data_IF_050072937650
#
_entry.id   IF_050072937650
#
_cell.length_a   1.000
_cell.length_b   1.000
_cell.length_c   1.000
_cell.angle_alpha   90.00
_cell.angle_beta   90.00
_cell.angle_gamma   90.00
#
_symmetry.space_group_name_H-M   'P 1'
#
loop_
_entity.id
_entity.type
_entity.pdbx_description
1 polymer ?
#
# COMPACT_ATOMS: atom_id res chain seq x y z
N UNK A 1 14.46 6.85 10.51
CA UNK A 1 12.96 6.33 10.71
C UNK A 1 12.19 8.13 10.77
N UNK A 2 10.85 7.87 10.58
CA UNK A 2 9.97 8.93 10.67
C UNK A 2 8.32 8.01 10.38
N UNK A 3 7.56 8.76 10.82
CA UNK A 3 6.22 9.13 10.75
C UNK A 3 5.46 10.33 10.18
N UNK A 4 4.27 10.26 9.60
CA UNK A 4 3.36 11.25 9.12
C UNK A 4 2.34 10.99 9.10
N UNK A 5 1.13 11.90 9.98
CA UNK A 5 -0.29 11.93 9.54
C UNK A 5 -0.70 13.07 9.17
N UNK A 6 -1.46 12.06 8.12
CA UNK A 6 -1.90 13.87 6.74
C UNK A 6 -3.53 13.53 6.71
N UNK A 7 -4.18 14.42 6.15
CA UNK A 7 -5.30 14.56 6.05
C UNK A 7 -5.67 14.71 4.33
N UNK A 8 -5.47 14.36 3.41
CA UNK A 8 -5.89 14.57 1.94
C UNK A 8 -7.28 14.45 1.42
N UNK A 9 -7.77 15.11 1.05
CA UNK A 9 -9.63 15.12 0.52
C UNK A 9 -10.23 14.51 1.34
N UNK A 10 -10.12 15.01 3.05
CA UNK A 10 -11.01 14.18 4.13
C UNK A 10 -10.99 12.86 4.53
N UNK A 11 -9.50 12.36 3.95
CA UNK A 11 -9.21 10.93 4.51
C UNK A 11 -7.90 11.43 5.06
N UNK A 12 -7.91 10.50 6.42
CA UNK A 12 -6.76 10.37 6.98
C UNK A 12 -5.79 9.15 6.75
N UNK A 13 -4.69 9.71 7.01
CA UNK A 13 -3.47 8.47 5.81
C UNK A 13 -2.52 9.11 7.37
N UNK A 14 -1.83 7.94 7.44
CA UNK A 14 -0.86 7.42 8.30
C UNK A 14 0.76 6.52 7.43
N UNK A 15 1.44 7.45 7.23
CA UNK A 15 3.04 6.29 6.34
C UNK A 15 3.87 6.54 7.54
N UNK A 16 4.90 5.59 7.90
CA UNK A 16 5.54 5.29 8.63
C UNK A 16 7.02 4.76 7.52
N UNK A 17 8.13 4.73 7.90
CA UNK A 17 9.17 3.53 7.23
C UNK A 17 10.29 4.25 8.58
N UNK A 18 10.61 3.02 9.39
CA UNK A 18 11.73 2.49 9.80
C UNK A 18 12.97 1.97 8.81
N UNK A 19 13.86 2.29 9.10
CA UNK A 19 15.62 1.93 8.86
C UNK A 19 16.41 1.08 10.19
N UNK A 20 16.22 0.06 10.23
CA UNK A 20 17.08 -0.88 11.32
C UNK A 20 18.32 -1.30 11.09
N UNK A 21 19.42 -1.22 12.06
CA UNK A 21 20.40 -1.92 11.25
C UNK A 21 20.51 -3.52 10.17
N UNK A 22 19.48 -4.14 10.96
CA UNK A 22 18.89 -5.09 10.77
C UNK A 22 17.85 -6.24 10.73
N UNK A 23 17.30 -6.91 9.66
CA UNK A 23 15.87 -7.71 10.23
C UNK A 23 16.17 -9.35 10.61
N UNK A 24 15.53 -9.58 11.65
CA UNK A 24 16.04 -11.05 11.85
C UNK A 24 15.44 -11.94 10.86
N UNK A 25 14.88 -11.83 10.04
CA UNK A 25 14.83 -12.49 8.94
C UNK A 25 15.25 -12.13 7.85
N UNK A 26 16.05 -11.07 7.67
CA UNK A 26 17.16 -10.99 6.65
C UNK A 26 16.50 -10.32 5.09
N UNK A 27 15.02 -10.16 5.48
CA UNK A 27 14.16 -9.57 4.48
C UNK A 27 13.83 -8.10 5.25
N UNK A 28 13.06 -7.01 4.15
CA UNK A 28 12.28 -5.97 4.82
C UNK A 28 10.73 -6.46 4.58
N UNK A 29 10.33 -5.69 5.25
CA UNK A 29 9.00 -5.80 5.91
C UNK A 29 8.06 -4.47 5.36
N UNK A 30 6.54 -4.83 4.72
CA UNK A 30 5.74 -3.51 4.03
C UNK A 30 4.28 -4.39 4.52
N UNK A 31 3.60 -3.18 5.16
CA UNK A 31 1.68 -3.03 6.07
C UNK A 31 1.59 -2.34 5.35
N UNK A 32 0.05 -2.20 4.58
CA UNK A 32 -0.79 -1.41 4.51
C UNK A 32 -1.95 -1.81 4.63
N UNK A 33 -2.80 -0.60 5.33
CA UNK A 33 -4.35 -1.18 5.40
C UNK A 33 -5.04 0.06 5.01
N UNK A 34 -6.24 -0.12 4.18
CA UNK A 34 -7.68 0.56 3.60
C UNK A 34 -8.76 0.55 4.02
N UNK A 35 -8.74 1.72 4.60
CA UNK A 35 -10.11 1.52 5.13
C UNK A 35 -11.16 2.00 4.59
N UNK A 36 -12.55 1.00 3.99
CA UNK A 36 -13.07 1.15 3.39
C UNK A 36 -14.39 0.93 4.11
N UNK A 37 -15.99 1.54 3.78
CA UNK A 37 -17.04 1.45 4.23
C UNK A 37 -17.62 0.01 4.60
N UNK A 38 -17.24 -0.69 3.68
CA UNK A 38 -17.77 -2.48 3.73
C UNK A 38 -16.73 -3.26 3.69
N UNK A 39 -15.59 -3.23 3.71
CA UNK A 39 -14.44 -3.70 3.83
C UNK A 39 -12.77 -3.26 4.10
N UNK A 40 -12.41 -3.99 4.89
CA UNK A 40 -10.57 -3.12 4.56
C UNK A 40 -9.77 -4.08 4.03
N UNK A 41 -8.95 -3.64 2.96
CA UNK A 41 -7.90 -4.31 2.48
C UNK A 41 -7.17 -4.06 3.27
N UNK A 42 -6.10 -5.34 3.41
CA UNK A 42 -4.57 -4.90 4.12
C UNK A 42 -3.95 -5.71 3.36
N UNK A 43 -2.74 -5.12 3.01
CA UNK A 43 -1.01 -6.02 2.49
C UNK A 43 -0.67 -6.33 3.66
N UNK A 44 -0.37 -7.57 4.09
CA UNK A 44 0.00 -8.03 5.22
C UNK A 44 1.09 -8.90 5.01
N UNK A 45 2.34 -9.15 6.27
CA UNK A 45 3.20 -10.16 5.83
C UNK A 45 3.29 -10.73 7.02
N UNK A 46 2.81 -11.99 7.08
CA UNK A 46 2.90 -12.82 8.55
C UNK A 46 1.77 -13.64 8.48
N UNK A 47 1.98 -14.17 9.73
CA UNK A 47 1.71 -15.70 10.38
C UNK A 47 0.01 -16.06 9.70
N UNK A 48 -0.97 -15.52 9.48
CA UNK A 48 -2.43 -15.31 8.98
C UNK A 48 -2.44 -16.45 8.00
N UNK A 49 -1.41 -16.22 7.28
CA UNK A 49 -1.17 -17.62 6.32
C UNK A 49 -0.06 -17.82 6.50
N UNK A 50 0.62 -19.06 6.27
CA UNK A 50 1.88 -19.37 6.52
C UNK A 50 3.11 -18.50 5.53
N UNK A 51 3.97 -17.70 5.98
CA UNK A 51 5.03 -17.24 5.29
C UNK A 51 4.74 -16.34 3.62
N UNK A 52 3.72 -15.62 4.06
CA UNK A 52 2.85 -15.47 2.73
C UNK A 52 2.77 -14.00 2.63
N UNK A 53 3.08 -12.94 2.08
CA UNK A 53 2.99 -11.76 1.79
C UNK A 53 1.71 -11.59 1.16
N UNK A 54 0.81 -10.75 1.36
CA UNK A 54 -0.50 -10.95 0.70
C UNK A 54 -1.54 -9.77 0.65
N UNK A 55 -2.54 -10.13 -0.20
CA UNK A 55 -3.64 -8.85 0.07
C UNK A 55 -4.75 -9.54 0.35
N UNK A 56 -5.29 -8.88 1.72
CA UNK A 56 -6.57 -9.88 2.35
C UNK A 56 -7.32 -9.08 2.50
N UNK A 57 -8.87 -9.30 2.40
CA UNK A 57 -10.00 -8.26 2.76
C UNK A 57 -10.82 -8.87 3.66
N UNK A 58 -10.99 -7.90 4.68
CA UNK A 58 -12.18 -7.80 6.31
C UNK A 58 -13.19 -7.30 6.11
N UNK A 59 -14.18 -8.05 5.78
CA UNK A 59 -15.38 -7.62 5.86
C UNK A 59 -15.92 -6.51 7.35
N UNK A 60 -16.25 -5.40 6.92
CA UNK A 60 -16.77 -4.77 8.05
C UNK A 60 -18.53 -4.04 7.92
N UNK A 61 -18.81 -4.44 7.13
CA UNK A 61 -20.48 -4.30 6.46
C UNK A 61 -21.05 -5.06 7.58
N UNK A 62 -22.49 -5.08 8.12
CA UNK A 62 -23.20 -5.78 8.89
C UNK A 62 -23.57 -6.89 7.72
N UNK A 63 -23.89 -8.04 8.06
CA UNK A 63 -24.74 -8.94 7.37
C UNK A 63 -23.86 -10.18 7.08
N UNK A 64 -24.27 -11.27 6.23
CA UNK A 64 -23.57 -12.62 5.86
C UNK A 64 -22.46 -12.15 5.40
N UNK A 65 -21.08 -13.63 5.67
CA UNK A 65 -19.95 -13.41 5.28
C UNK A 65 -20.21 -13.96 3.66
N UNK A 66 -21.16 -14.76 3.55
CA UNK A 66 -21.17 -15.77 2.27
C UNK A 66 -22.21 -15.01 1.59
N UNK A 67 -22.84 -13.99 1.56
CA UNK A 67 -23.29 -13.33 0.81
C UNK A 67 -22.10 -11.87 0.20
N UNK A 68 -21.20 -11.56 1.38
CA UNK A 68 -20.13 -10.78 1.17
C UNK A 68 -19.22 -11.14 0.04
N UNK A 69 -18.60 -12.50 0.33
CA UNK A 69 -18.10 -13.35 -0.67
C UNK A 69 -18.40 -13.42 -2.17
N UNK A 70 -19.37 -14.13 -2.42
CA UNK A 70 -20.18 -13.47 -3.67
C UNK A 70 -20.00 -12.36 -4.24
N UNK A 71 -19.93 -11.19 -3.45
CA UNK A 71 -19.80 -9.52 -4.37
C UNK A 71 -18.59 -9.72 -4.58
N UNK A 72 -17.40 -10.24 -3.45
CA UNK A 72 -16.10 -10.20 -3.66
C UNK A 72 -15.68 -10.78 -4.83
N UNK A 73 -15.90 -12.42 -4.92
CA UNK A 73 -15.96 -13.15 -5.92
C UNK A 73 -16.23 -12.45 -6.96
N UNK A 74 -17.52 -11.38 -7.52
CA UNK A 74 -17.78 -10.85 -8.55
C UNK A 74 -16.98 -9.81 -9.21
N UNK A 75 -16.81 -9.61 -7.93
CA UNK A 75 -15.64 -8.03 -8.00
C UNK A 75 -14.23 -8.74 -8.74
N UNK A 76 -13.86 -9.55 -8.09
CA UNK A 76 -12.44 -10.20 -8.43
C UNK A 76 -12.67 -11.10 -10.22
N UNK A 77 -13.87 -11.62 -10.29
CA UNK A 77 -14.09 -11.93 -11.68
C UNK A 77 -13.80 -10.60 -12.78
N UNK A 78 -14.20 -9.97 -12.36
CA UNK A 78 -14.22 -8.68 -13.29
C UNK A 78 -13.06 -8.20 -13.45
N UNK A 79 -12.13 -8.04 -12.22
CA UNK A 79 -10.67 -7.92 -12.31
C UNK A 79 -10.32 -8.92 -13.01
N UNK A 80 -10.15 -10.25 -13.00
CA UNK A 80 -9.34 -11.39 -13.63
C UNK A 80 -9.32 -11.23 -15.46
N UNK A 81 -10.64 -10.54 -15.49
CA UNK A 81 -10.37 -10.06 -17.50
C UNK A 81 -9.71 -9.24 -17.47
N UNK A 82 -8.75 -8.30 -16.82
CA UNK A 82 -7.27 -7.86 -17.29
C UNK A 82 -6.32 -8.47 -16.91
N UNK A 83 -6.67 -9.35 -15.78
CA UNK A 83 -5.50 -10.48 -14.68
C UNK A 83 -5.99 -11.54 -14.43
N UNK A 84 -6.24 -12.63 -15.99
CA UNK A 84 -6.37 -13.94 -15.57
C UNK A 84 -5.88 -14.65 -14.67
N UNK A 85 -6.47 -15.04 -13.82
CA UNK A 85 -5.97 -16.30 -12.57
C UNK A 85 -5.93 -15.41 -11.70
N UNK A 86 -6.58 -14.53 -11.11
CA UNK A 86 -7.31 -13.90 -9.73
C UNK A 86 -8.16 -14.67 -9.68
N UNK A 87 -8.32 -15.06 -7.96
CA UNK A 87 -9.28 -15.66 -7.01
C UNK A 87 -9.53 -14.98 -5.65
N UNK A 88 -10.07 -15.86 -4.98
CA UNK A 88 -10.62 -15.41 -3.35
C UNK A 88 -10.42 -17.04 -2.72
N UNK A 89 -9.77 -16.67 -1.26
CA UNK A 89 -9.60 -17.96 -0.72
C UNK A 89 -10.24 -17.28 0.58
N UNK A 90 -11.16 -18.31 1.23
CA UNK A 90 -11.54 -18.47 2.84
C UNK A 90 -9.66 -18.26 3.45
N UNK A 91 -9.74 -17.57 4.78
CA UNK A 91 -9.17 -17.58 5.88
C UNK A 91 -9.25 -18.36 6.79
N UNK A 92 -8.99 -19.42 6.67
CA UNK A 92 -9.61 -20.41 7.89
C UNK A 92 -9.89 -19.85 9.66
N UNK A 93 -9.13 -19.07 9.53
CA UNK A 93 -8.79 -18.85 11.08
C UNK A 93 -9.91 -17.04 11.38
N UNK A 94 -10.62 -16.81 10.35
CA UNK A 94 -11.03 -15.43 10.31
C UNK A 94 -11.94 -15.50 9.51
N UNK A 95 -13.61 -15.95 10.32
CA UNK A 95 -14.67 -16.19 9.16
C UNK A 95 -15.34 -15.13 8.43
N UNK A 96 -14.71 -13.60 8.41
CA UNK A 96 -14.60 -12.64 7.96
C UNK A 96 -13.68 -11.82 6.86
N UNK A 97 -12.78 -12.74 7.12
CA UNK A 97 -11.46 -12.59 6.03
C UNK A 97 -11.27 -13.47 4.52
N UNK A 98 -10.53 -12.86 3.45
CA UNK A 98 -10.48 -13.85 2.65
C UNK A 98 -9.16 -13.13 1.90
N UNK A 99 -8.73 -13.66 1.42
CA UNK A 99 -7.28 -13.90 0.93
C UNK A 99 -7.42 -13.97 -0.61
N UNK A 100 -7.63 -12.80 -1.56
CA UNK A 100 -6.90 -12.37 -2.59
C UNK A 100 -5.72 -13.66 -3.58
N UNK A 101 -6.31 -14.82 -4.22
CA UNK A 101 -5.33 -15.47 -4.80
C UNK A 101 -4.75 -14.70 -5.78
N UNK A 102 -3.49 -14.36 -5.87
CA UNK A 102 -2.39 -13.71 -7.03
C UNK A 102 -1.49 -14.66 -7.40
N UNK A 103 -1.78 -14.81 -8.82
CA UNK A 103 -0.34 -15.98 -9.29
C UNK A 103 0.42 -14.96 -9.82
N UNK A 104 1.75 -16.40 -9.23
CA UNK A 104 2.86 -16.20 -9.27
C UNK A 104 3.87 -15.13 -10.37
N UNK A 105 3.02 -15.44 -11.62
CA UNK A 105 3.57 -14.93 -12.56
C UNK A 105 3.32 -13.03 -12.71
N UNK A 106 2.40 -12.73 -11.71
CA UNK A 106 2.57 -11.46 -11.33
C UNK A 106 3.31 -10.75 -9.95
N UNK A 107 4.04 -11.56 -9.52
CA UNK A 107 5.26 -11.45 -8.88
C UNK A 107 6.40 -10.59 -9.33
N UNK A 108 6.03 -10.00 -10.27
CA UNK A 108 7.90 -9.68 -11.19
C UNK A 108 8.47 -8.83 -10.17
N UNK A 109 10.41 -8.88 -10.25
CA UNK A 109 11.12 -8.57 -9.50
C UNK A 109 10.82 -6.76 -9.52
N UNK A 110 11.82 -6.25 -8.79
CA UNK A 110 11.84 -4.95 -8.61
C UNK A 110 12.62 -4.24 -9.75
N UNK A 111 13.46 -4.65 -10.59
CA UNK A 111 14.05 -4.18 -11.82
C UNK A 111 12.60 -4.51 -13.26
N UNK A 112 12.04 -5.11 -12.99
CA UNK A 112 10.95 -5.41 -14.26
C UNK A 112 9.82 -4.47 -14.01
N UNK A 113 9.71 -4.04 -12.55
CA UNK A 113 9.13 -2.28 -12.29
C UNK A 113 9.06 -1.36 -12.42
N UNK A 114 10.70 -1.20 -12.35
CA UNK A 114 11.39 -0.02 -12.71
C UNK A 114 11.46 -0.58 -14.22
N UNK A 115 11.61 -0.79 -15.11
CA UNK A 115 11.49 -1.16 -16.53
C UNK A 115 10.35 -0.42 -17.04
N UNK A 116 9.09 -0.59 -16.26
CA UNK A 116 7.96 -0.44 -16.73
C UNK A 116 7.73 0.98 -16.18
N UNK A 117 8.36 1.70 -15.46
CA UNK A 117 7.88 2.96 -15.16
C UNK A 117 9.12 3.42 -16.34
N UNK A 118 10.07 3.38 -17.04
CA UNK A 118 11.24 3.79 -17.65
C UNK A 118 10.13 3.22 -19.27
N UNK A 119 9.70 2.49 -19.74
CA UNK A 119 9.02 2.49 -20.90
C UNK A 119 7.51 3.39 -21.00
N UNK A 120 7.28 3.79 -19.48
CA UNK A 120 5.96 4.73 -18.98
C UNK A 120 6.95 6.26 -19.56
N UNK A 121 7.47 6.70 -19.37
CA UNK A 121 8.64 8.07 -19.24
C UNK A 121 8.95 7.80 -20.64
N UNK A 122 9.58 6.83 -21.40
CA UNK A 122 9.80 6.80 -23.01
C UNK A 122 8.91 7.49 -23.53
N UNK A 123 7.67 6.75 -23.63
CA UNK A 123 6.14 7.06 -24.03
C UNK A 123 5.97 8.76 -23.94
N UNK A 124 5.49 9.17 -23.12
CA UNK A 124 5.34 10.72 -22.53
C UNK A 124 6.44 11.32 -23.15
N UNK A 125 7.26 10.88 -22.83
CA UNK A 125 9.03 11.89 -24.08
C UNK A 125 8.35 11.87 -25.19
N UNK A 126 7.96 10.62 -26.07
CA UNK A 126 7.64 11.09 -27.28
C UNK A 126 6.02 11.39 -27.42
N UNK A 127 5.38 11.16 -26.82
CA UNK A 127 4.04 12.24 -26.94
C UNK A 127 4.30 13.69 -26.28
N UNK A 128 5.27 13.93 -25.37
CA UNK A 128 5.54 15.72 -25.23
C UNK A 128 4.33 15.97 -24.18
N UNK A 129 3.96 14.94 -23.21
CA UNK A 129 3.29 14.93 -22.20
C UNK A 129 2.76 14.28 -21.60
N UNK A 130 2.48 14.39 -20.19
CA UNK A 130 2.34 13.99 -19.14
C UNK A 130 0.78 13.60 -18.85
N UNK A 131 0.35 12.82 -18.17
CA UNK A 131 -1.27 13.17 -17.75
C UNK A 131 -1.30 14.06 -16.89
N UNK A 132 -2.82 14.53 -17.14
CA UNK A 132 -3.12 15.89 -16.16
C UNK A 132 -2.69 16.20 -14.87
N UNK A 133 -3.16 14.93 -14.23
CA UNK A 133 -2.55 14.25 -12.66
C UNK A 133 -1.12 14.33 -12.03
N UNK A 134 -0.50 13.99 -13.05
CA UNK A 134 1.10 13.87 -12.92
C UNK A 134 1.69 14.56 -11.58
N UNK A 135 1.85 15.63 -12.53
CA UNK A 135 2.49 16.96 -12.31
C UNK A 135 1.99 17.66 -10.70
N UNK A 136 0.71 17.67 -10.86
CA UNK A 136 0.07 18.18 -9.36
C UNK A 136 0.32 16.95 -8.59
N UNK A 137 0.26 15.69 -8.59
CA UNK A 137 -0.02 15.11 -7.46
C UNK A 137 1.39 14.70 -7.22
N UNK A 138 2.90 14.65 -7.90
CA UNK A 138 4.07 14.86 -8.01
C UNK A 138 4.26 16.13 -7.03
N UNK A 139 3.89 16.78 -6.92
CA UNK A 139 3.65 18.47 -5.89
C UNK A 139 3.57 18.05 -4.74
N UNK A 140 2.17 17.32 -4.54
CA UNK A 140 1.35 17.45 -3.46
C UNK A 140 1.99 16.43 -2.86
N UNK A 141 3.12 15.03 -3.56
CA UNK A 141 3.83 14.27 -2.16
C UNK A 141 4.72 14.87 -1.83
N UNK A 142 5.82 15.66 -2.80
CA UNK A 142 6.74 16.26 -2.12
C UNK A 142 6.67 17.21 -1.35
N UNK A 143 5.63 18.10 -1.48
CA UNK A 143 5.04 18.54 -0.40
C UNK A 143 4.50 18.10 1.02
N UNK A 144 3.68 17.58 1.06
CA UNK A 144 3.58 16.24 1.89
C UNK A 144 4.94 15.69 2.71
N UNK A 145 5.38 15.42 2.02
CA UNK A 145 6.81 14.81 2.53
C UNK A 145 7.81 16.00 3.15
N UNK A 146 7.81 16.81 2.58
CA UNK A 146 8.80 18.23 3.07
C UNK A 146 8.31 19.27 4.21
N UNK A 147 6.84 19.32 4.23
CA UNK A 147 6.45 19.94 5.60
C UNK A 147 6.45 18.75 6.16
N UNK A 148 6.06 17.65 6.47
CA UNK A 148 6.63 16.89 7.67
C UNK A 148 7.76 16.63 8.20
N UNK A 149 8.93 17.20 7.45
CA UNK A 149 10.25 17.29 7.82
C UNK A 149 10.00 18.48 8.56
N UNK A 150 9.46 19.25 8.06
CA UNK A 150 9.98 20.50 8.11
C UNK A 150 9.31 20.86 10.10
N UNK A 151 8.10 20.43 9.57
CA UNK A 151 7.35 19.95 11.38
C UNK A 151 8.36 19.55 12.26
N UNK A 152 8.30 18.22 11.71
CA UNK A 152 9.49 17.26 12.91
C UNK A 152 10.68 18.29 13.21
N UNK A 153 11.11 19.46 12.90
CA UNK A 153 12.74 19.59 13.45
C UNK A 153 11.90 20.96 14.01
N UNK A 154 10.96 21.74 13.82
CA UNK A 154 10.57 22.82 14.58
C UNK A 154 10.06 22.22 16.50
N UNK A 155 9.80 20.86 16.55
CA UNK A 155 9.32 20.65 18.05
C UNK A 155 10.26 20.21 18.85
N UNK A 156 11.46 20.47 18.07
CA UNK A 156 12.93 19.83 18.66
C UNK A 156 13.29 20.61 19.67
N UNK A 157 13.29 20.28 21.24
CA UNK A 157 13.89 21.21 21.76
C UNK A 157 15.09 22.27 22.21
N UNK A 158 15.66 23.58 21.99
CA UNK A 158 16.63 24.09 22.30
C UNK A 158 18.02 23.05 22.29
N UNK A 159 18.94 22.84 21.65
CA UNK A 159 19.97 21.93 22.50
C UNK A 159 20.31 22.92 23.56
N UNK A 160 20.93 22.37 24.82
CA UNK A 160 21.63 23.63 25.24
C UNK A 160 22.96 23.65 24.88
N UNK A 161 23.46 24.62 24.36
CA UNK A 161 24.90 24.82 23.72
C UNK A 161 25.84 24.65 25.36
N UNK A 162 26.57 23.45 25.07
CA UNK A 162 27.42 22.76 25.91
C UNK A 162 28.47 24.27 25.64
N UNK A 163 28.67 24.97 26.45
CA UNK A 163 29.69 25.69 26.60
C UNK A 163 31.34 24.93 27.22
N UNK A 164 32.21 25.36 26.02
CA UNK A 164 33.53 24.62 26.09
C UNK A 164 34.40 25.20 27.28
#
# INVERSE_FOLDING_TARGET
>A
NGEVIYTIRGVHVKVSATWDFETKSGKDSHQAKLCGTRADLVIYEGPLAADTSGLFVYQKSKGSAEKFEKKLGAAVVKLAAKRPGLGVNRVDRAERAWQIIIPEKYAVGHEAHFAQVTENYLHYLAEGKLPSWEVPNMLAKYYTTTEAYRISHQNSPSTPQRSR
#
